data_IF_339037440888
#
_entry.id   IF_339037440888
#
_cell.length_a   1.000
_cell.length_b   1.000
_cell.length_c   1.000
_cell.angle_alpha   90.00
_cell.angle_beta   90.00
_cell.angle_gamma   90.00
#
_symmetry.space_group_name_H-M   'P 1'
#
loop_
_entity.id
_entity.type
_entity.pdbx_description
1 polymer ?
#
# COMPACT_ATOMS: atom_id res chain seq x y z
N UNK A 1 11.91 21.07 -4.20
CA UNK A 1 11.14 21.43 -4.14
C UNK A 1 10.96 22.71 -4.49
N UNK A 2 12.01 23.78 -4.44
CA UNK A 2 11.92 24.96 -4.62
C UNK A 2 11.66 25.44 -5.91
N UNK A 3 12.62 24.37 -6.79
CA UNK A 3 12.31 24.50 -8.09
C UNK A 3 11.08 24.43 -9.11
N UNK A 4 10.41 23.22 -8.41
CA UNK A 4 8.93 22.60 -8.23
C UNK A 4 8.29 23.89 -8.09
N UNK A 5 8.39 25.08 -7.24
CA UNK A 5 7.53 26.06 -6.73
C UNK A 5 7.38 27.17 -7.37
N UNK A 6 9.07 27.18 -8.13
CA UNK A 6 9.55 28.65 -9.33
C UNK A 6 8.77 28.03 -10.51
N UNK A 7 8.61 26.78 -10.70
CA UNK A 7 8.11 26.23 -11.96
C UNK A 7 6.52 26.78 -11.81
N UNK A 8 5.74 26.55 -11.09
CA UNK A 8 4.51 26.83 -10.95
C UNK A 8 3.97 28.15 -11.62
N UNK A 9 5.42 29.56 -11.07
CA UNK A 9 5.55 30.62 -11.60
C UNK A 9 5.66 31.07 -13.08
N UNK A 10 6.69 30.18 -13.37
CA UNK A 10 7.49 30.43 -14.61
C UNK A 10 6.20 29.69 -15.95
N UNK A 11 6.68 30.25 -17.04
CA UNK A 11 6.17 29.72 -18.58
C UNK A 11 6.32 28.22 -18.61
N UNK A 12 5.25 28.12 -19.49
CA UNK A 12 5.00 26.89 -19.98
C UNK A 12 6.14 25.88 -20.79
N UNK A 13 7.00 27.00 -21.32
CA UNK A 13 8.26 26.96 -22.14
C UNK A 13 9.17 25.93 -21.26
N UNK A 14 9.41 26.38 -20.45
CA UNK A 14 10.63 25.54 -19.50
C UNK A 14 10.09 23.91 -19.03
N UNK A 15 8.77 23.28 -19.22
CA UNK A 15 8.74 22.51 -18.57
C UNK A 15 9.57 21.35 -18.90
N UNK A 16 9.59 21.04 -20.21
CA UNK A 16 10.77 20.17 -20.89
C UNK A 16 11.98 20.35 -20.25
N UNK A 17 12.60 21.17 -20.02
CA UNK A 17 13.99 21.53 -18.98
C UNK A 17 13.49 20.80 -17.64
N UNK A 18 12.98 21.05 -17.33
CA UNK A 18 12.21 20.37 -15.69
C UNK A 18 12.08 19.55 -16.20
N UNK A 19 11.24 18.68 -16.57
CA UNK A 19 11.49 17.19 -16.62
C UNK A 19 12.48 16.54 -16.85
N UNK A 20 13.32 16.99 -17.39
CA UNK A 20 14.76 16.40 -18.27
C UNK A 20 15.37 16.41 -16.43
N UNK A 21 15.35 17.72 -15.77
CA UNK A 21 16.14 18.18 -14.69
C UNK A 21 15.38 16.80 -13.21
N UNK A 22 14.09 17.03 -13.64
CA UNK A 22 13.55 15.89 -12.51
C UNK A 22 14.41 14.27 -12.74
N UNK A 23 14.31 13.73 -13.90
CA UNK A 23 14.62 12.39 -14.20
C UNK A 23 16.24 12.52 -13.53
N UNK A 24 16.82 13.19 -13.69
CA UNK A 24 18.84 13.29 -13.21
C UNK A 24 18.61 13.65 -12.13
N UNK A 25 17.64 14.46 -11.27
CA UNK A 25 17.48 14.48 -10.05
C UNK A 25 17.06 13.34 -8.97
N UNK A 26 16.03 12.56 -9.48
CA UNK A 26 15.68 10.85 -9.18
C UNK A 26 16.40 10.36 -9.68
N UNK A 27 17.24 10.26 -10.29
CA UNK A 27 18.37 8.86 -10.71
C UNK A 27 19.40 9.52 -9.95
N UNK A 28 20.21 10.44 -9.55
CA UNK A 28 21.22 10.78 -8.87
C UNK A 28 21.07 10.80 -7.52
N UNK A 29 19.43 11.46 -7.00
CA UNK A 29 19.21 11.25 -5.50
C UNK A 29 19.20 9.39 -5.40
N UNK A 30 18.45 8.36 -5.80
CA UNK A 30 18.45 7.29 -5.98
C UNK A 30 19.76 6.84 -5.91
N UNK A 31 20.74 6.84 -6.60
CA UNK A 31 22.11 6.21 -6.21
C UNK A 31 22.88 6.90 -5.29
N UNK A 32 22.56 8.06 -4.48
CA UNK A 32 23.58 8.57 -3.54
C UNK A 32 23.19 7.59 -2.21
N UNK A 33 21.10 7.77 -2.65
CA UNK A 33 20.81 6.84 -1.29
C UNK A 33 20.94 5.35 -1.38
N UNK A 34 21.33 4.76 -2.37
CA UNK A 34 21.92 3.23 -2.41
C UNK A 34 23.53 3.88 -1.75
N UNK A 35 24.14 4.32 -2.18
CA UNK A 35 25.63 4.24 -1.15
C UNK A 35 25.55 4.34 -0.01
N UNK A 36 24.77 5.69 0.06
CA UNK A 36 24.65 5.96 1.82
C UNK A 36 24.34 4.34 2.83
N UNK A 37 22.93 4.29 1.93
CA UNK A 37 21.97 2.73 2.73
C UNK A 37 23.37 1.52 2.78
N UNK A 38 24.70 1.39 1.73
CA UNK A 38 25.78 0.14 1.98
C UNK A 38 26.45 1.13 3.06
N UNK A 39 26.95 2.22 3.07
CA UNK A 39 28.04 3.29 4.11
C UNK A 39 27.45 2.56 5.60
N UNK A 40 25.84 2.69 5.69
CA UNK A 40 25.32 2.28 6.96
C UNK A 40 25.40 0.87 7.32
N UNK A 41 24.83 0.24 6.62
CA UNK A 41 24.90 -1.33 6.72
C UNK A 41 26.35 -1.95 7.39
N UNK A 42 27.65 -1.17 6.54
CA UNK A 42 28.66 -1.38 6.94
C UNK A 42 28.92 -0.94 8.95
N UNK A 43 28.79 0.51 8.66
CA UNK A 43 28.87 0.59 10.08
C UNK A 43 27.90 0.37 10.82
N UNK A 44 26.91 -0.71 10.58
CA UNK A 44 25.74 -1.23 11.67
C UNK A 44 26.92 -2.63 11.83
N UNK A 45 27.27 -3.04 10.92
CA UNK A 45 28.11 -4.92 10.45
C UNK A 45 26.84 -5.30 10.11
N UNK A 46 25.45 -5.11 9.41
CA UNK A 46 24.57 -5.86 9.09
C UNK A 46 24.90 -6.14 7.73
N UNK A 47 25.61 -5.61 6.56
CA UNK A 47 25.75 -5.75 5.32
C UNK A 47 25.55 -7.54 4.93
N UNK A 48 26.03 -8.77 5.63
CA UNK A 48 25.91 -9.97 5.07
C UNK A 48 25.41 -10.76 5.94
N UNK A 49 23.90 -10.13 7.16
CA UNK A 49 23.19 -10.59 7.53
C UNK A 49 22.08 -12.07 7.05
N UNK A 50 21.71 -11.22 5.28
CA UNK A 50 20.90 -11.64 5.10
C UNK A 50 21.11 -13.25 4.28
N UNK A 51 22.15 -13.35 4.21
CA UNK A 51 22.54 -14.60 3.86
C UNK A 51 22.58 -15.77 4.72
N UNK A 52 22.41 -15.38 6.17
CA UNK A 52 22.37 -16.01 7.12
C UNK A 52 20.88 -16.55 7.87
N UNK A 53 20.25 -16.21 6.78
CA UNK A 53 18.53 -15.99 7.07
C UNK A 53 18.06 -17.71 7.57
N UNK A 54 17.79 -18.10 9.02
CA UNK A 54 16.94 -18.76 9.28
C UNK A 54 15.65 -18.97 8.23
N UNK A 55 15.59 -20.80 8.00
CA UNK A 55 14.31 -20.62 7.01
C UNK A 55 13.10 -20.41 8.40
N UNK A 56 12.27 -20.07 7.66
CA UNK A 56 10.75 -19.19 8.18
C UNK A 56 10.22 -20.44 8.90
N UNK A 57 9.51 -20.39 10.07
CA UNK A 57 8.21 -21.08 10.58
C UNK A 57 7.22 -21.98 9.94
N UNK A 58 6.75 -21.28 8.77
CA UNK A 58 5.98 -21.95 7.98
C UNK A 58 6.63 -22.50 6.86
N UNK A 59 8.13 -22.54 6.49
CA UNK A 59 8.29 -23.62 5.30
C UNK A 59 8.81 -24.56 5.39
N UNK A 60 8.20 -25.78 4.80
CA UNK A 60 7.74 -26.71 4.70
C UNK A 60 8.85 -28.04 3.07
N UNK A 61 9.53 -28.61 3.51
CA UNK A 61 10.41 -29.62 2.76
C UNK A 61 10.83 -30.54 3.41
N UNK A 62 11.60 -31.75 2.94
CA UNK A 62 12.53 -32.80 3.15
C UNK A 62 13.51 -32.28 3.85
N UNK A 63 13.09 -33.27 4.85
CA UNK A 63 14.67 -32.76 5.94
C UNK A 63 16.00 -32.95 5.23
N UNK A 64 17.03 -31.93 5.26
CA UNK A 64 18.12 -32.60 4.62
C UNK A 64 19.09 -31.62 4.95
N UNK A 65 20.42 -32.39 5.31
CA UNK A 65 21.72 -31.25 5.58
C UNK A 65 21.60 -30.30 4.81
N UNK A 66 21.92 -29.14 5.37
CA UNK A 66 22.04 -27.87 4.25
C UNK A 66 23.83 -27.79 4.72
N UNK A 67 23.77 -27.36 3.18
CA UNK A 67 25.51 -27.85 2.64
C UNK A 67 26.35 -26.13 3.28
N UNK A 68 25.63 -25.20 3.25
CA UNK A 68 26.44 -24.35 4.26
C UNK A 68 26.52 -24.60 5.79
N UNK A 69 25.28 -24.53 6.43
CA UNK A 69 25.77 -24.39 7.72
C UNK A 69 25.63 -26.12 8.46
N UNK A 70 25.35 -26.69 7.70
CA UNK A 70 25.80 -28.23 8.24
C UNK A 70 24.96 -28.43 8.97
N UNK A 71 23.48 -27.99 9.03
CA UNK A 71 22.57 -28.40 10.13
C UNK A 71 21.36 -29.32 9.60
N UNK A 72 21.24 -29.72 10.07
CA UNK A 72 19.35 -30.76 9.48
C UNK A 72 18.39 -29.17 9.66
N UNK A 73 17.71 -29.56 8.22
CA UNK A 73 16.97 -28.33 7.84
C UNK A 73 15.95 -28.79 6.60
N UNK A 74 14.09 -28.22 6.39
CA UNK A 74 13.85 -28.43 5.65
C UNK A 74 14.40 -27.52 4.39
N UNK A 75 14.54 -29.06 3.53
CA UNK A 75 14.67 -28.48 1.89
C UNK A 75 13.79 -27.93 1.05
N UNK A 76 13.49 -27.19 0.06
CA UNK A 76 12.49 -27.31 -1.16
C UNK A 76 13.30 -26.92 -2.39
N UNK A 77 13.20 -27.50 -3.15
CA UNK A 77 14.09 -27.57 -4.80
C UNK A 77 13.25 -26.05 -5.34
N UNK A 78 14.27 -25.42 -5.60
CA UNK A 78 13.98 -24.07 -5.98
C UNK A 78 13.12 -23.73 -7.36
N UNK A 79 13.42 -24.49 -8.38
CA UNK A 79 13.01 -24.70 -9.47
C UNK A 79 10.90 -24.84 -9.18
N UNK A 80 10.53 -25.56 -8.48
CA UNK A 80 9.85 -25.45 -8.05
C UNK A 80 8.75 -24.22 -7.25
N UNK A 81 9.61 -23.95 -6.56
CA UNK A 81 9.00 -22.55 -6.20
C UNK A 81 8.95 -21.62 -7.44
N UNK A 82 10.08 -21.41 -8.18
CA UNK A 82 10.05 -20.69 -9.27
C UNK A 82 8.91 -21.15 -10.24
N UNK A 83 8.23 -22.24 -10.47
CA UNK A 83 7.65 -22.68 -11.54
C UNK A 83 5.73 -21.71 -10.98
N UNK A 84 5.71 -22.32 -9.68
CA UNK A 84 4.87 -21.79 -8.94
C UNK A 84 4.56 -20.53 -8.96
N UNK A 85 5.88 -19.51 -8.92
CA UNK A 85 5.65 -18.29 -8.82
C UNK A 85 5.11 -17.39 -10.40
N UNK A 86 6.06 -18.14 -11.22
CA UNK A 86 5.63 -17.65 -12.79
C UNK A 86 4.24 -18.39 -13.49
N UNK A 87 4.05 -19.95 -12.81
CA UNK A 87 3.12 -20.25 -13.83
C UNK A 87 1.80 -19.68 -13.03
N UNK A 88 1.64 -19.66 -11.86
CA UNK A 88 0.24 -19.78 -10.96
C UNK A 88 0.01 -18.15 -10.70
N UNK A 89 1.07 -17.75 -9.70
CA UNK A 89 0.94 -16.75 -8.97
C UNK A 89 1.02 -15.43 -9.87
N UNK A 90 2.21 -15.36 -10.97
CA UNK A 90 1.80 -13.97 -11.58
C UNK A 90 1.02 -14.07 -11.81
N UNK A 91 0.64 -15.23 -13.22
CA UNK A 91 -1.00 -15.21 -13.89
C UNK A 91 -1.65 -14.23 -13.12
N UNK A 92 -2.10 -15.08 -11.69
CA UNK A 92 -3.78 -14.58 -11.08
C UNK A 92 -3.29 -12.97 -10.37
N UNK A 93 -2.12 -12.57 -10.45
CA UNK A 93 -1.48 -10.78 -10.28
C UNK A 93 -2.19 -10.57 -11.30
N UNK A 94 -1.71 -10.78 -12.52
CA UNK A 94 -1.78 -10.22 -14.00
C UNK A 94 -3.49 -9.81 -13.83
N UNK A 95 -4.73 -11.07 -13.88
CA UNK A 95 -5.57 -11.23 -13.79
C UNK A 95 -6.41 -10.42 -12.57
N UNK A 96 -5.81 -9.83 -11.52
CA UNK A 96 -6.64 -9.24 -10.68
C UNK A 96 -6.18 -7.97 -11.24
N UNK A 97 -5.04 -7.27 -11.50
CA UNK A 97 -4.46 -5.93 -12.50
C UNK A 97 -5.83 -5.95 -13.61
N UNK A 98 -5.86 -6.55 -14.16
CA UNK A 98 -6.92 -6.49 -15.58
C UNK A 98 -8.36 -6.20 -15.19
N UNK A 99 -8.65 -6.85 -13.83
CA UNK A 99 -9.95 -6.85 -13.19
C UNK A 99 -10.26 -5.50 -12.70
N UNK A 100 -9.09 -4.88 -11.83
CA UNK A 100 -9.18 -3.53 -11.46
C UNK A 100 -9.56 -2.64 -12.45
N UNK A 101 -8.35 -2.53 -13.36
CA UNK A 101 -8.79 -1.32 -15.00
C UNK A 101 -9.71 -2.00 -15.74
N UNK A 102 -10.31 -3.18 -15.77
CA UNK A 102 -11.89 -3.18 -15.96
C UNK A 102 -13.03 -2.48 -15.30
N UNK A 103 -12.97 -2.42 -13.72
CA UNK A 103 -13.61 -1.98 -12.75
C UNK A 103 -13.78 -0.56 -13.37
N UNK A 104 -12.23 0.05 -13.25
CA UNK A 104 -11.83 1.36 -13.12
C UNK A 104 -13.02 1.75 -14.89
N UNK A 105 -12.82 1.77 -15.91
CA UNK A 105 -13.29 1.91 -16.84
C UNK A 105 -14.46 1.70 -16.94
N UNK A 106 -15.97 0.73 -16.74
CA UNK A 106 -16.94 1.02 -15.63
C UNK A 106 -17.40 1.64 -15.37
N UNK A 107 -16.51 1.86 -13.85
CA UNK A 107 -17.13 3.38 -13.41
C UNK A 107 -16.72 4.79 -14.10
N UNK A 108 -15.37 5.02 -14.82
CA UNK A 108 -16.04 6.24 -15.61
C UNK A 108 -16.61 6.00 -16.99
N UNK A 109 -17.23 5.15 -17.32
CA UNK A 109 -18.49 4.83 -18.30
C UNK A 109 -19.68 5.55 -17.58
N UNK A 110 -19.82 5.06 -16.85
CA UNK A 110 -21.38 5.23 -15.91
C UNK A 110 -20.94 6.80 -15.29
N UNK A 111 -19.59 7.45 -15.02
CA UNK A 111 -19.83 8.86 -14.41
C UNK A 111 -20.02 9.84 -15.64
N UNK A 112 -19.49 9.10 -16.68
CA UNK A 112 -19.54 9.58 -17.89
C UNK A 112 -21.00 10.22 -18.81
N UNK A 113 -21.74 9.08 -18.72
CA UNK A 113 -23.34 8.60 -19.03
C UNK A 113 -24.33 9.34 -18.81
N UNK A 114 -24.09 9.62 -16.23
CA UNK A 114 -24.92 10.30 -15.67
C UNK A 114 -24.22 11.75 -15.96
N UNK A 115 -23.03 12.17 -15.83
CA UNK A 115 -22.99 13.89 -16.38
C UNK A 115 -23.72 14.35 -17.77
N UNK A 116 -23.66 13.36 -18.83
CA UNK A 116 -24.32 13.87 -20.39
C UNK A 116 -25.93 13.68 -19.93
N UNK A 117 -26.46 12.71 -18.88
CA UNK A 117 -28.34 12.49 -19.12
C UNK A 117 -28.43 13.62 -17.55
N UNK A 118 -27.89 14.16 -17.08
CA UNK A 118 -27.90 15.16 -16.17
C UNK A 118 -27.79 16.71 -16.30
N UNK A 119 -27.18 16.90 -17.56
CA UNK A 119 -26.74 18.49 -17.88
C UNK A 119 -27.86 19.37 -18.28
N UNK A 120 -29.44 18.66 -18.38
CA UNK A 120 -30.66 19.58 -17.90
C UNK A 120 -31.36 19.53 -16.74
N UNK A 121 -30.72 19.10 -15.73
CA UNK A 121 -31.49 18.41 -14.43
C UNK A 121 -31.58 19.58 -13.18
N UNK A 122 -31.99 20.50 -12.89
CA UNK A 122 -32.14 21.28 -11.92
C UNK A 122 -32.62 20.73 -10.49
N UNK A 123 -31.89 20.57 -9.64
CA UNK A 123 -32.20 20.11 -8.40
C UNK A 123 -31.47 18.97 -7.36
N UNK A 124 -32.15 17.86 -6.43
CA UNK A 124 -31.32 16.98 -5.79
C UNK A 124 -31.02 15.71 -6.70
N UNK A 125 -30.65 15.85 -8.02
CA UNK A 125 -30.24 15.11 -9.27
C UNK A 125 -29.01 15.65 -9.02
N UNK A 126 -28.23 16.36 -8.89
CA UNK A 126 -27.07 17.20 -8.58
C UNK A 126 -26.42 16.25 -7.28
N UNK A 127 -26.86 15.43 -6.53
CA UNK A 127 -26.30 14.58 -5.22
C UNK A 127 -26.10 13.10 -6.28
N UNK A 128 -26.81 13.23 -7.18
CA UNK A 128 -26.71 11.43 -8.23
C UNK A 128 -25.60 11.94 -8.98
N UNK A 129 -24.31 12.57 -9.44
CA UNK A 129 -23.54 12.70 -10.11
C UNK A 129 -22.70 12.31 -9.20
N UNK A 130 -22.28 12.63 -7.91
CA UNK A 130 -21.88 12.37 -6.93
C UNK A 130 -21.58 10.82 -6.30
N UNK A 131 -22.38 10.29 -6.48
CA UNK A 131 -22.89 8.83 -6.13
C UNK A 131 -21.98 7.75 -6.70
N UNK A 132 -21.29 7.70 -8.07
CA UNK A 132 -20.69 6.87 -8.32
C UNK A 132 -19.11 6.92 -8.34
N UNK A 133 -18.70 8.17 -7.98
CA UNK A 133 -17.43 8.01 -6.81
C UNK A 133 -17.38 7.99 -5.69
N UNK A 134 -18.43 7.87 -5.10
CA UNK A 134 -18.45 7.41 -3.63
C UNK A 134 -18.31 6.05 -3.91
N UNK A 135 -19.26 5.08 -4.63
CA UNK A 135 -19.19 3.95 -5.20
C UNK A 135 -17.76 3.39 -5.42
N UNK A 136 -17.29 3.95 -6.75
CA UNK A 136 -16.07 3.74 -6.82
C UNK A 136 -15.03 3.27 -6.18
N UNK A 137 -14.89 4.49 -5.08
CA UNK A 137 -13.87 4.20 -3.77
C UNK A 137 -13.96 3.26 -3.00
N UNK A 138 -15.85 2.99 -2.43
CA UNK A 138 -15.87 1.95 -1.63
C UNK A 138 -15.34 0.21 -2.25
N UNK A 139 -15.21 0.70 -3.86
CA UNK A 139 -15.40 -0.72 -4.35
C UNK A 139 -13.51 -1.08 -4.50
N UNK A 140 -12.83 0.47 -5.06
CA UNK A 140 -11.32 0.09 -4.40
C UNK A 140 -10.71 -0.20 -3.31
N UNK A 141 -11.65 0.47 -2.43
CA UNK A 141 -11.30 -0.13 -0.77
C UNK A 141 -11.07 -1.39 -0.47
N UNK A 142 -12.61 -1.93 -0.43
CA UNK A 142 -12.62 -3.30 -0.65
C UNK A 142 -11.49 -4.42 -1.47
N UNK A 143 -11.90 -4.24 -2.46
CA UNK A 143 -10.77 -4.80 -3.67
C UNK A 143 -9.15 -4.88 -3.00
N UNK A 144 -8.82 -4.16 -2.58
CA UNK A 144 -7.60 -3.89 -1.73
C UNK A 144 -7.85 -4.73 -0.55
N UNK A 145 -8.47 -4.34 0.45
CA UNK A 145 -8.32 -5.67 1.60
C UNK A 145 -8.50 -7.02 0.90
N UNK A 146 -9.34 -7.37 -0.10
CA UNK A 146 -9.43 -8.69 -0.83
C UNK A 146 -7.91 -9.07 -1.16
N UNK A 147 -7.60 -8.11 -1.94
CA UNK A 147 -6.48 -8.64 -2.57
C UNK A 147 -4.94 -8.73 -1.90
N UNK A 148 -5.08 -7.95 -0.70
CA UNK A 148 -4.14 -8.25 0.59
C UNK A 148 -4.17 -9.63 1.19
N UNK A 149 -5.41 -10.39 1.06
CA UNK A 149 -5.61 -11.36 1.76
C UNK A 149 -4.96 -12.79 0.68
N UNK A 150 -5.64 -12.22 -0.70
CA UNK A 150 -5.07 -13.25 -2.13
C UNK A 150 -2.72 -13.28 -1.87
N UNK A 151 -2.98 -11.85 -2.09
CA UNK A 151 -1.55 -11.94 -2.51
C UNK A 151 -0.73 -12.75 -1.13
N UNK A 152 -1.28 -12.42 0.46
CA UNK A 152 -0.59 -13.26 1.27
C UNK A 152 -0.50 -14.71 1.12
N UNK A 153 -1.57 -14.68 0.47
CA UNK A 153 -1.97 -16.69 0.42
C UNK A 153 -1.48 -17.11 -0.67
N UNK A 154 -1.19 -16.69 -1.75
CA UNK A 154 -0.36 -17.02 -2.62
C UNK A 154 0.99 -16.75 -2.06
N UNK A 155 1.65 -16.02 -1.83
CA UNK A 155 3.08 -15.87 -1.34
C UNK A 155 3.23 -17.03 -0.40
N UNK A 156 2.26 -17.47 0.90
CA UNK A 156 2.15 -18.37 1.49
C UNK A 156 2.51 -19.78 0.52
N UNK A 157 1.36 -20.11 -0.38
CA UNK A 157 1.63 -21.16 -1.34
C UNK A 157 2.96 -21.14 -2.28
N UNK A 158 3.55 -20.01 -2.43
CA UNK A 158 4.74 -20.61 -2.89
C UNK A 158 5.67 -20.80 -2.46
N UNK A 159 5.78 -20.84 -0.69
CA UNK A 159 6.87 -21.49 -0.26
C UNK A 159 8.09 -21.46 -0.21
N UNK A 160 8.73 -19.53 0.12
CA UNK A 160 9.75 -18.70 0.23
C UNK A 160 10.64 -19.59 1.29
N UNK A 161 11.78 -19.87 1.32
CA UNK A 161 12.73 -20.05 2.74
C UNK A 161 13.04 -18.95 3.60
N UNK A 162 13.01 -18.11 3.13
CA UNK A 162 13.52 -16.41 4.25
C UNK A 162 12.53 -15.89 4.42
N UNK A 163 12.25 -15.20 5.73
CA UNK A 163 11.39 -14.54 5.79
C UNK A 163 11.38 -13.22 5.26
N UNK A 164 12.71 -12.85 4.56
CA UNK A 164 12.61 -11.35 3.80
C UNK A 164 12.39 -11.37 2.38
N UNK A 165 12.56 -13.46 2.00
CA UNK A 165 12.00 -13.42 0.71
C UNK A 165 10.81 -12.97 0.16
N UNK A 166 10.15 -14.21 1.63
CA UNK A 166 8.32 -13.96 1.76
C UNK A 166 8.41 -12.61 1.41
N UNK A 167 8.40 -11.47 2.40
CA UNK A 167 7.93 -10.28 2.28
C UNK A 167 8.44 -9.53 0.86
N UNK A 168 9.52 -9.51 0.67
CA UNK A 168 9.69 -8.78 -0.86
C UNK A 168 8.90 -9.41 -1.79
N UNK A 169 8.04 -10.59 -2.05
CA UNK A 169 7.78 -11.00 -3.11
C UNK A 169 5.66 -10.55 -2.87
N UNK A 170 5.67 -10.81 -1.38
CA UNK A 170 4.54 -10.10 -1.19
C UNK A 170 4.25 -8.95 -1.40
N UNK A 171 5.25 -7.93 -0.93
CA UNK A 171 5.12 -6.47 -1.08
C UNK A 171 5.01 -5.89 -2.41
N UNK A 172 6.23 -7.02 -3.34
CA UNK A 172 5.83 -6.03 -4.84
C UNK A 172 4.89 -6.54 -5.70
N UNK A 173 3.88 -7.45 -4.61
CA UNK A 173 2.79 -7.98 -5.27
C UNK A 173 1.28 -7.14 -5.04
N UNK A 174 1.42 -6.29 -3.62
CA UNK A 174 1.07 -5.39 -3.06
C UNK A 174 0.86 -3.77 -4.06
N UNK A 175 2.15 -3.65 -3.97
CA UNK A 175 2.78 -2.62 -4.50
C UNK A 175 2.44 -2.58 -6.12
N UNK A 176 2.50 -3.49 -7.36
CA UNK A 176 1.97 -3.41 -8.20
C UNK A 176 0.49 -2.98 -8.46
N UNK A 177 -0.52 -4.09 -7.44
CA UNK A 177 -1.68 -3.85 -7.53
C UNK A 177 -2.10 -2.36 -7.14
N UNK A 178 -1.63 -1.57 -5.95
CA UNK A 178 -2.00 -0.35 -5.46
C UNK A 178 -1.43 0.95 -6.73
N UNK A 179 -0.37 0.40 -6.82
CA UNK A 179 -0.16 1.51 -7.93
C UNK A 179 -0.61 1.27 -8.90
N UNK A 180 -1.38 0.31 -9.90
CA UNK A 180 -2.39 0.42 -10.91
C UNK A 180 -3.59 1.07 -10.71
N UNK A 181 -4.23 0.08 -9.42
CA UNK A 181 -5.15 0.73 -8.20
C UNK A 181 -5.67 2.43 -8.26
N UNK A 182 -4.22 2.99 -7.91
CA UNK A 182 -4.34 4.41 -7.64
C UNK A 182 -4.11 5.59 -8.23
N UNK A 183 -3.31 5.12 -9.99
CA UNK A 183 -2.28 6.02 -10.58
C UNK A 183 -2.97 5.46 -12.17
N UNK A 184 -4.02 4.44 -12.19
CA UNK A 184 -4.63 3.87 -13.85
C UNK A 184 -5.79 4.75 -13.88
N UNK A 185 -6.14 5.25 -13.22
CA UNK A 185 -7.48 6.42 -13.05
C UNK A 185 -6.67 7.79 -13.92
N UNK A 186 -5.39 8.28 -13.14
CA UNK A 186 -4.77 9.80 -13.82
C UNK A 186 -4.57 8.99 -14.98
N UNK A 187 -3.85 8.47 -15.10
CA UNK A 187 -2.99 7.94 -16.38
C UNK A 187 -4.22 7.95 -18.02
N UNK A 188 -5.74 7.48 -17.42
CA UNK A 188 -6.63 7.74 -17.83
C UNK A 188 -7.11 8.60 -18.36
N UNK A 189 -7.07 9.86 -17.37
CA UNK A 189 -7.49 11.02 -17.85
C UNK A 189 -6.54 11.82 -18.47
N UNK A 190 -5.14 11.76 -18.35
CA UNK A 190 -4.12 12.23 -18.84
C UNK A 190 -4.14 11.81 -20.13
N UNK A 191 -4.04 11.10 -20.79
CA UNK A 191 -3.61 10.13 -22.00
C UNK A 191 -4.95 10.73 -22.71
N UNK A 192 -6.11 9.61 -22.59
CA UNK A 192 -7.17 9.29 -22.69
C UNK A 192 -7.91 10.90 -23.05
N UNK A 193 -8.58 11.03 -22.03
CA UNK A 193 -9.57 12.00 -22.02
C UNK A 193 -8.83 13.26 -22.31
N UNK A 194 -7.37 13.84 -21.79
CA UNK A 194 -6.64 15.01 -22.35
C UNK A 194 -7.28 16.21 -21.25
N UNK A 195 -7.68 15.86 -20.53
CA UNK A 195 -8.38 17.00 -19.53
C UNK A 195 -7.18 17.08 -18.33
N UNK A 196 -6.63 18.51 -18.53
CA UNK A 196 -5.53 18.72 -17.34
C UNK A 196 -6.22 19.25 -16.06
N UNK A 197 -7.03 20.43 -16.29
CA UNK A 197 -7.76 21.04 -14.72
C UNK A 197 -8.36 19.38 -14.46
N UNK A 198 -9.19 18.57 -14.95
CA UNK A 198 -9.25 17.28 -13.86
C UNK A 198 -8.34 16.47 -13.63
N UNK A 199 -7.34 16.50 -14.35
CA UNK A 199 -5.87 15.59 -13.68
C UNK A 199 -5.58 16.40 -12.12
N UNK A 200 -5.38 17.64 -12.43
CA UNK A 200 -5.02 18.84 -11.23
C UNK A 200 -5.72 18.55 -10.20
N UNK A 201 -7.00 19.02 -10.64
CA UNK A 201 -7.99 18.21 -9.56
C UNK A 201 -7.63 17.30 -8.44
N UNK A 202 -7.75 16.08 -9.41
CA UNK A 202 -7.63 14.78 -8.73
C UNK A 202 -6.37 14.70 -8.31
N UNK A 203 -5.42 14.64 -8.80
CA UNK A 203 -4.03 14.60 -7.98
C UNK A 203 -4.18 15.49 -6.79
N UNK A 204 -4.53 17.02 -7.15
CA UNK A 204 -4.17 17.99 -5.74
C UNK A 204 -4.99 16.65 -4.89
N UNK A 205 -6.48 16.23 -4.75
CA UNK A 205 -6.96 15.70 -4.17
C UNK A 205 -6.50 14.46 -3.07
N UNK A 206 -5.79 13.61 -4.37
CA UNK A 206 -5.34 12.44 -3.81
C UNK A 206 -4.11 12.84 -3.00
N UNK A 207 -3.30 13.82 -3.35
CA UNK A 207 -2.28 13.89 -2.50
C UNK A 207 -2.44 14.46 -1.22
N UNK A 208 -3.84 15.51 -1.20
CA UNK A 208 -3.90 15.89 0.10
C UNK A 208 -4.68 14.87 1.14
N UNK A 209 -5.42 14.13 0.59
CA UNK A 209 -6.23 12.72 1.26
C UNK A 209 -5.26 12.06 2.03
N UNK A 210 -4.44 11.53 0.82
CA UNK A 210 -3.06 10.30 1.13
C UNK A 210 -2.51 11.24 2.42
N UNK A 211 -1.83 12.91 2.51
CA UNK A 211 -1.07 12.94 3.59
C UNK A 211 -2.00 13.25 4.88
N UNK A 212 -3.61 13.53 4.77
CA UNK A 212 -3.82 13.21 5.88
C UNK A 212 -4.44 11.64 6.39
N UNK A 213 -4.55 10.94 5.74
CA UNK A 213 -4.60 9.54 5.94
C UNK A 213 -3.35 8.98 6.21
N UNK A 214 -2.39 9.42 5.85
CA UNK A 214 -0.94 9.61 7.01
C UNK A 214 -0.63 9.58 8.14
N UNK A 215 -1.30 10.48 8.60
CA UNK A 215 -1.02 11.55 9.49
C UNK A 215 -1.70 11.14 10.36
N UNK A 216 -3.12 10.67 9.91
CA UNK A 216 -3.77 10.14 10.96
C UNK A 216 -3.42 8.96 11.26
N UNK A 217 -3.15 7.64 10.26
CA UNK A 217 -2.27 6.56 10.72
C UNK A 217 -1.37 6.36 11.87
N UNK A 218 -0.44 7.19 11.36
CA UNK A 218 0.86 6.85 12.44
C UNK A 218 0.68 7.96 13.56
N UNK A 219 0.08 8.84 13.79
CA UNK A 219 -0.52 9.88 14.68
C UNK A 219 -1.56 9.86 15.86
N UNK A 220 -2.42 9.87 15.21
CA UNK A 220 -3.96 9.98 15.54
C UNK A 220 -4.53 8.21 15.65
N UNK A 221 -4.24 7.37 15.40
CA UNK A 221 -5.04 6.16 15.57
C UNK A 221 -3.78 5.85 16.65
N UNK A 222 -2.86 5.71 16.85
CA UNK A 222 -2.52 4.93 18.25
C UNK A 222 -2.37 6.15 19.29
N UNK A 223 -2.50 7.25 19.43
CA UNK A 223 -2.60 7.91 20.27
C UNK A 223 -4.18 7.74 21.10
N UNK A 224 -5.22 7.82 19.98
CA UNK A 224 -6.20 7.58 20.65
C UNK A 224 -6.82 6.11 20.99
N UNK A 225 -6.03 4.90 20.89
CA UNK A 225 -5.97 3.65 21.13
C UNK A 225 -5.63 3.78 22.37
N UNK A 226 -4.41 4.31 22.83
CA UNK A 226 -3.30 4.03 23.96
C UNK A 226 -4.60 5.54 24.77
N UNK A 227 -4.99 6.43 24.45
CA UNK A 227 -5.84 7.36 25.56
C UNK A 227 -7.10 6.26 25.89
N UNK A 228 -7.86 5.60 24.63
CA UNK A 228 -9.12 4.80 25.44
C UNK A 228 -8.60 3.77 26.56
N UNK A 229 -7.39 2.90 25.56
CA UNK A 229 -7.13 1.47 26.60
C UNK A 229 -6.87 2.22 28.06
N UNK A 230 -5.68 3.81 28.09
CA UNK A 230 -5.63 4.52 29.57
C UNK A 230 -7.42 4.24 30.41
N UNK A 231 -8.10 5.19 29.33
CA UNK A 231 -9.29 5.81 29.68
C UNK A 231 -10.38 4.21 30.54
N UNK A 232 -10.10 3.24 29.89
CA UNK A 232 -10.76 1.77 30.46
C UNK A 232 -10.13 1.49 30.85
N UNK A 233 -9.11 1.21 31.39
CA UNK A 233 -8.19 0.60 32.46
C UNK A 233 -8.14 1.75 33.74
N UNK A 234 -8.34 3.03 33.61
CA UNK A 234 -9.18 4.06 35.10
C UNK A 234 -10.07 3.61 35.32
N UNK A 235 -11.23 3.31 34.63
CA UNK A 235 -12.51 3.05 34.64
C UNK A 235 -12.68 1.70 35.83
N UNK A 236 -11.69 0.65 35.05
CA UNK A 236 -12.04 -0.51 35.59
C UNK A 236 -11.16 -0.41 36.81
N UNK A 237 -10.26 0.27 37.34
CA UNK A 237 -9.37 0.43 38.79
C UNK A 237 -10.42 1.18 39.51
N UNK A 238 -10.72 1.71 39.18
CA UNK A 238 -12.44 2.80 39.65
C UNK A 238 -13.25 2.23 40.58
N UNK A 239 -13.75 0.90 39.46
CA UNK A 239 -14.87 -0.21 39.95
C UNK A 239 -14.12 -1.19 40.64
N UNK A 240 -12.84 -2.04 40.66
CA UNK A 240 -12.58 -2.67 41.28
C UNK A 240 -12.17 -2.22 42.67
N UNK A 241 -11.88 -0.61 42.98
CA UNK A 241 -11.49 -0.16 44.01
C UNK A 241 -12.69 0.01 44.72
N UNK A 242 -13.82 0.23 44.18
CA UNK A 242 -15.29 0.54 44.59
C UNK A 242 -16.02 -0.60 45.37
N UNK A 243 -15.67 -1.70 44.41
CA UNK A 243 -16.22 -2.68 44.74
C UNK A 243 -15.66 -3.18 46.32
N UNK A 244 -14.00 -3.54 46.39
CA UNK A 244 -13.59 -4.11 47.52
C UNK A 244 -13.52 -3.22 48.77
N UNK A 245 -14.13 -1.96 48.63
CA UNK A 245 -14.50 -0.77 49.97
C UNK A 245 -15.90 -1.45 50.33
N UNK A 246 -17.07 -1.38 49.41
CA UNK A 246 -17.96 -1.84 49.67
C UNK A 246 -18.29 -3.48 50.60
N UNK A 247 -17.15 -4.24 49.91
CA UNK A 247 -17.05 -5.86 50.38
C UNK A 247 -16.09 -5.29 51.80
N UNK A 248 -15.33 -4.30 52.09
CA UNK A 248 -14.49 -4.20 53.40
C UNK A 248 -15.60 -3.47 54.44
N UNK A 249 -16.58 -3.04 53.44
CA UNK A 249 -17.90 -2.78 54.98
C UNK A 249 -18.89 -3.44 54.92
N UNK A 250 -18.77 -4.70 54.48
CA UNK A 250 -20.07 -5.77 54.75
C UNK A 250 -19.05 -6.79 55.93
N UNK A 251 -17.74 -6.74 55.59
CA UNK A 251 -17.26 -7.89 56.85
C UNK A 251 -16.99 -6.93 57.77
N UNK A 252 -17.29 -5.62 58.15
CA UNK A 252 -17.04 -4.85 59.41
C UNK A 252 -18.68 -4.60 60.66
#
# INVERSE_FOLDING_TARGET
MVLGFLQLIVSQETLAFFCVFNVIWVTVFLELWKRRCSELAFNWGTINMTSLDEPRPNFHGTMGIDSVTGKVQPQYPRWKTNLKLYCVSLPIVILCLLAAFWIMLISFWVEDTLKTQQTEATGLNSYIILLPGIVYTGIVYVSNLYYRKIATHLTEWENHRAQSQFDRHRVLKLMLFEFINNFMSLFYIAFWLRDMDLLRQQLATMLIILQAFSHLEEAAIPLTLRWCHHKISNLISRQTSKYNLFKAKEEM
#
